data_IF_400402255337
#
_entry.id   IF_400402255337
#
_cell.length_a   1.000
_cell.length_b   1.000
_cell.length_c   1.000
_cell.angle_alpha   90.00
_cell.angle_beta   90.00
_cell.angle_gamma   90.00
#
_symmetry.space_group_name_H-M   'P 1'
#
loop_
_entity.id
_entity.type
_entity.pdbx_description
1 polymer ?
#
# COMPACT_ATOMS: atom_id res chain seq x y z
N UNK A 1 -32.26 15.37 5.47
CA UNK A 1 -31.56 14.83 6.62
C UNK A 1 -31.54 13.35 6.51
N UNK A 2 -30.87 12.00 5.59
CA UNK A 2 -31.09 10.74 5.44
C UNK A 2 -29.63 9.95 5.22
N UNK A 3 -29.31 9.63 5.43
CA UNK A 3 -28.50 8.49 5.55
C UNK A 3 -27.53 7.82 4.08
N UNK A 4 -26.32 9.05 4.31
CA UNK A 4 -24.90 8.68 3.02
C UNK A 4 -24.21 7.35 3.99
N UNK A 5 -24.26 7.03 5.42
CA UNK A 5 -23.56 6.14 6.19
C UNK A 5 -24.25 4.92 5.84
N UNK A 6 -25.60 4.11 4.85
CA UNK A 6 -26.10 3.17 4.78
C UNK A 6 -26.09 2.58 3.68
N UNK A 7 -25.21 3.34 2.48
CA UNK A 7 -25.29 2.65 1.12
C UNK A 7 -23.80 2.51 1.15
N UNK A 8 -22.67 2.84 1.71
CA UNK A 8 -21.38 2.46 1.51
C UNK A 8 -20.73 0.94 2.84
N UNK A 9 -21.85 0.96 3.97
CA UNK A 9 -21.80 -0.26 4.79
C UNK A 9 -22.52 -0.99 3.97
N UNK A 10 -23.87 -1.29 3.11
CA UNK A 10 -24.15 -2.01 2.39
C UNK A 10 -23.35 -2.03 1.07
N UNK A 11 -22.80 -1.36 0.83
CA UNK A 11 -22.08 -1.69 -0.71
C UNK A 11 -20.92 -2.47 -0.19
N UNK A 12 -19.96 -2.05 1.35
CA UNK A 12 -18.82 -3.13 1.60
C UNK A 12 -19.38 -4.48 1.76
N UNK A 13 -20.88 -5.04 2.52
CA UNK A 13 -21.06 -6.12 3.10
C UNK A 13 -21.84 -6.99 1.74
N UNK A 14 -22.05 -6.44 1.15
CA UNK A 14 -22.54 -6.85 -0.81
C UNK A 14 -20.75 -7.64 -1.40
N UNK A 15 -19.56 -6.61 -1.35
CA UNK A 15 -18.42 -6.64 -1.58
C UNK A 15 -17.53 -7.46 -0.91
N UNK A 16 -17.84 -8.09 0.50
CA UNK A 16 -17.01 -9.10 1.25
C UNK A 16 -16.89 -9.99 1.23
N UNK A 17 -18.23 -10.28 0.59
CA UNK A 17 -18.24 -12.19 0.41
C UNK A 17 -17.33 -12.81 -1.00
N UNK A 18 -17.30 -11.52 -1.78
CA UNK A 18 -16.69 -11.56 -2.96
C UNK A 18 -15.49 -11.71 -2.75
N UNK A 19 -14.66 -10.09 -2.31
CA UNK A 19 -13.51 -10.49 -1.81
C UNK A 19 -12.60 -11.65 -0.93
N UNK A 20 -13.58 -12.02 -0.09
CA UNK A 20 -13.48 -13.19 0.28
C UNK A 20 -12.83 -14.36 -0.70
N UNK A 21 -13.68 -14.28 -1.86
CA UNK A 21 -13.65 -15.75 -2.66
C UNK A 21 -12.47 -15.20 -3.74
N UNK A 22 -12.57 -14.17 -3.98
CA UNK A 22 -10.81 -13.82 -4.53
C UNK A 22 -10.05 -13.96 -3.81
N UNK A 23 -9.59 -13.81 -2.80
CA UNK A 23 -8.91 -13.48 -1.71
C UNK A 23 -8.19 -15.11 -1.58
N UNK A 24 -9.46 -16.23 -1.68
CA UNK A 24 -9.49 -17.58 -1.64
C UNK A 24 -8.78 -18.24 -2.71
N UNK A 25 -9.32 -17.23 -4.15
CA UNK A 25 -8.91 -17.60 -5.24
C UNK A 25 -7.71 -17.35 -5.43
N UNK A 26 -7.24 -16.18 -5.13
CA UNK A 26 -6.23 -15.96 -5.33
C UNK A 26 -4.77 -16.16 -4.78
N UNK A 27 -5.12 -16.52 -3.30
CA UNK A 27 -4.37 -17.20 -2.63
C UNK A 27 -4.33 -19.24 -3.13
N UNK A 28 -5.11 -19.16 -3.93
CA UNK A 28 -4.92 -20.98 -4.23
C UNK A 28 -3.40 -20.83 -5.08
N UNK A 29 -3.69 -19.87 -6.22
CA UNK A 29 -3.24 -19.45 -7.50
C UNK A 29 -1.95 -18.98 -7.04
N UNK A 30 -1.65 -18.28 -5.70
CA UNK A 30 -0.25 -17.68 -4.92
C UNK A 30 0.35 -18.92 -4.83
N UNK A 31 -0.51 -19.91 -4.45
CA UNK A 31 0.22 -21.28 -3.93
C UNK A 31 0.82 -21.62 -4.78
N UNK A 32 0.19 -22.37 -6.03
CA UNK A 32 0.73 -22.80 -6.93
C UNK A 32 1.85 -21.86 -7.60
N UNK A 33 1.47 -21.02 -8.13
CA UNK A 33 3.37 -20.27 -8.21
C UNK A 33 4.27 -20.49 -7.41
N UNK A 34 3.66 -20.24 -6.04
CA UNK A 34 5.30 -20.28 -5.38
C UNK A 34 5.90 -22.00 -5.24
N UNK A 35 5.01 -22.50 -5.51
CA UNK A 35 5.16 -24.54 -5.52
C UNK A 35 5.96 -23.95 -6.83
N UNK A 36 5.95 -23.40 -7.95
CA UNK A 36 6.29 -24.09 -9.48
C UNK A 36 7.54 -23.34 -9.74
N UNK A 37 7.76 -21.69 -8.60
CA UNK A 37 8.87 -21.02 -9.09
C UNK A 37 9.37 -20.51 -7.73
N UNK A 38 11.06 -20.39 -7.94
CA UNK A 38 11.63 -19.86 -7.05
C UNK A 38 11.53 -18.18 -6.71
N UNK A 39 11.75 -18.08 -5.39
CA UNK A 39 11.08 -16.59 -4.90
C UNK A 39 12.17 -15.55 -5.61
N UNK A 40 13.48 -15.75 -6.61
CA UNK A 40 13.80 -15.30 -7.10
C UNK A 40 13.18 -15.08 -9.16
N UNK A 41 12.93 -16.16 -9.24
CA UNK A 41 12.40 -16.28 -10.82
C UNK A 41 10.91 -15.45 -10.17
N UNK A 42 10.30 -15.61 -9.31
CA UNK A 42 9.26 -14.77 -9.08
C UNK A 42 9.11 -13.36 -9.11
N UNK A 43 10.18 -12.70 -8.80
CA UNK A 43 10.77 -11.01 -8.71
C UNK A 43 11.13 -10.66 -9.91
N UNK A 44 11.72 -11.80 -10.66
CA UNK A 44 12.83 -11.73 -12.16
C UNK A 44 11.36 -11.29 -12.91
N UNK A 45 10.11 -11.90 -12.90
CA UNK A 45 9.39 -11.91 -14.11
C UNK A 45 7.98 -10.90 -13.67
N UNK A 46 8.15 -10.48 -11.93
CA UNK A 46 7.24 -9.38 -11.63
C UNK A 46 7.99 -8.18 -12.45
N UNK A 47 9.33 -8.18 -12.11
CA UNK A 47 10.32 -7.03 -12.72
C UNK A 47 10.09 -6.61 -14.18
N UNK A 48 9.97 -7.34 -14.96
CA UNK A 48 9.73 -7.50 -16.63
C UNK A 48 7.90 -7.23 -16.76
N UNK A 49 7.12 -7.42 -15.95
CA UNK A 49 6.04 -7.51 -16.38
C UNK A 49 5.60 -5.73 -15.60
N UNK A 50 6.14 -5.06 -15.07
CA UNK A 50 6.24 -3.97 -14.78
C UNK A 50 7.42 -2.77 -15.07
N UNK A 51 8.03 -3.36 -16.40
CA UNK A 51 9.24 -2.44 -16.37
C UNK A 51 8.93 -1.03 -16.78
N UNK A 52 7.65 -1.12 -17.77
CA UNK A 52 7.55 0.56 -18.03
C UNK A 52 6.74 0.73 -17.73
N UNK A 53 6.35 0.33 -15.80
CA UNK A 53 5.92 1.10 -15.00
C UNK A 53 5.87 2.20 -14.18
N UNK A 54 5.37 3.92 -14.41
CA UNK A 54 5.73 4.74 -13.56
C UNK A 54 4.38 5.27 -12.41
N UNK A 55 4.79 4.79 -11.34
CA UNK A 55 3.80 5.24 -10.51
C UNK A 55 3.56 6.76 -10.38
N UNK A 56 4.07 7.51 -11.11
CA UNK A 56 4.01 9.35 -11.28
C UNK A 56 2.42 9.34 -11.99
N UNK A 57 2.31 8.39 -13.07
CA UNK A 57 1.74 8.42 -13.73
C UNK A 57 0.04 7.41 -13.77
N UNK A 58 -0.40 7.54 -12.78
CA UNK A 58 -1.61 6.83 -11.44
C UNK A 58 -2.81 6.48 -12.84
N UNK A 59 -2.60 7.60 -13.54
CA UNK A 59 -4.00 7.29 -14.13
C UNK A 59 -3.67 6.14 -15.59
N UNK A 60 -2.87 6.05 -15.76
CA UNK A 60 -2.31 5.10 -16.57
C UNK A 60 -1.65 3.41 -16.21
N UNK A 61 -1.03 4.01 -14.99
CA UNK A 61 -0.95 2.61 -14.21
C UNK A 61 -1.21 2.51 -13.18
N UNK A 62 -3.14 1.84 -12.65
CA UNK A 62 -3.67 1.98 -11.58
C UNK A 62 -3.08 0.85 -10.63
N UNK A 63 -2.69 -0.10 -11.50
CA UNK A 63 -2.60 -1.74 -10.94
C UNK A 63 -1.17 -1.52 -9.91
N UNK A 64 -0.33 -0.62 -10.98
CA UNK A 64 1.05 -0.19 -9.46
C UNK A 64 0.73 0.72 -8.31
N UNK A 65 -0.30 1.25 -8.62
CA UNK A 65 -0.66 2.43 -7.61
C UNK A 65 -1.15 1.28 -6.33
N UNK A 66 -2.27 1.00 -6.71
CA UNK A 66 -3.20 -0.23 -6.06
C UNK A 66 -2.27 -1.46 -5.01
N UNK A 67 -1.15 -1.75 -5.71
CA UNK A 67 -0.07 -2.64 -5.47
C UNK A 67 0.76 -1.88 -4.62
N UNK A 68 1.28 -0.59 -4.01
CA UNK A 68 1.73 -0.08 -2.95
C UNK A 68 1.01 0.77 -2.34
N UNK A 69 -0.58 0.97 -2.40
CA UNK A 69 -1.25 1.20 -1.27
C UNK A 69 -1.71 -0.26 -0.47
N UNK A 70 -1.89 -1.13 -1.25
CA UNK A 70 -1.64 -2.83 -0.51
C UNK A 70 -0.50 -2.91 0.17
N UNK A 71 0.68 -3.12 -0.17
CA UNK A 71 1.85 -3.21 0.58
C UNK A 71 2.45 -2.22 1.56
N UNK A 72 2.03 -1.05 1.87
CA UNK A 72 1.61 -0.22 3.27
C UNK A 72 0.52 -0.35 3.70
N UNK A 73 -0.55 -0.96 3.16
CA UNK A 73 -1.79 -1.31 4.23
C UNK A 73 -1.78 -2.42 4.97
N UNK A 74 -0.57 -3.92 4.04
CA UNK A 74 -0.25 -5.09 4.61
C UNK A 74 0.94 -4.70 5.78
N UNK A 75 1.83 -4.52 5.82
CA UNK A 75 2.85 -3.76 6.64
C UNK A 75 1.84 -3.24 8.16
N UNK A 76 0.68 -1.83 7.78
CA UNK A 76 0.30 -1.52 8.53
C UNK A 76 -0.12 -2.56 9.94
N UNK A 77 -0.84 -3.40 8.79
CA UNK A 77 -1.33 -4.52 9.91
C UNK A 77 -0.61 -4.74 10.37
N UNK A 78 1.02 -5.57 10.09
CA UNK A 78 1.95 -6.32 10.66
C UNK A 78 2.17 -5.57 11.53
N UNK A 79 1.83 -4.21 11.74
CA UNK A 79 2.33 -3.59 13.03
C UNK A 79 1.29 -3.43 13.91
N UNK A 80 0.42 -3.79 13.91
CA UNK A 80 -1.15 -3.09 14.69
C UNK A 80 -1.69 -2.27 14.41
N UNK A 81 -1.47 -1.26 13.49
CA UNK A 81 -1.89 0.04 12.90
C UNK A 81 -3.41 0.02 12.42
N UNK A 82 -4.08 1.26 13.21
CA UNK A 82 -5.04 1.24 13.31
C UNK A 82 -5.58 1.83 12.07
N UNK A 83 -6.95 2.29 11.80
CA UNK A 83 -7.32 3.02 10.45
C UNK A 83 -6.81 4.43 10.15
N UNK A 84 -6.45 4.77 11.35
CA UNK A 84 -5.84 6.01 10.58
C UNK A 84 -4.38 6.14 10.58
N UNK A 85 -4.07 5.24 10.74
CA UNK A 85 -1.97 4.33 10.32
C UNK A 85 -1.82 5.03 8.26
N UNK A 86 -1.33 5.80 8.29
CA UNK A 86 -1.23 5.77 6.27
C UNK A 86 0.49 5.58 6.36
N UNK A 87 0.77 5.75 4.96
CA UNK A 87 2.24 5.49 4.36
C UNK A 87 2.53 5.38 2.97
N UNK A 88 3.73 5.67 2.57
CA UNK A 88 4.21 5.63 0.90
C UNK A 88 5.13 4.46 0.95
N UNK A 89 5.39 4.33 -0.35
CA UNK A 89 6.64 3.15 -0.87
C UNK A 89 7.75 4.44 -0.79
N UNK A 90 9.19 3.82 -0.76
CA UNK A 90 10.16 4.57 -1.22
C UNK A 90 11.38 3.95 -1.37
N UNK A 91 12.38 4.41 -2.59
CA UNK A 91 13.24 3.18 -2.88
C UNK A 91 13.82 2.73 -1.98
N UNK A 92 13.66 3.04 -0.39
CA UNK A 92 14.60 2.15 0.57
C UNK A 92 14.73 2.41 1.88
N UNK A 93 15.35 2.02 2.79
CA UNK A 93 15.31 2.64 4.13
C UNK A 93 16.01 4.09 4.52
N UNK A 94 17.36 4.26 3.41
CA UNK A 94 17.73 5.45 4.14
C UNK A 94 16.42 6.59 3.49
N UNK A 95 15.90 6.98 2.50
CA UNK A 95 14.91 7.67 1.98
C UNK A 95 13.57 7.32 2.79
N UNK A 96 13.47 6.05 3.60
CA UNK A 96 12.17 6.02 4.63
C UNK A 96 12.64 6.75 5.87
N UNK A 97 13.94 6.79 6.29
CA UNK A 97 14.30 7.80 7.58
C UNK A 97 14.36 8.96 6.80
N UNK A 98 14.87 9.52 6.07
CA UNK A 98 14.58 10.80 5.65
C UNK A 98 13.62 11.09 5.43
N UNK A 99 12.29 10.93 5.31
CA UNK A 99 11.26 11.19 4.88
C UNK A 99 10.48 11.50 6.49
N UNK A 100 11.16 10.57 7.20
CA UNK A 100 10.39 10.60 8.70
C UNK A 100 10.91 12.00 9.20
N UNK A 101 12.26 11.97 9.35
CA UNK A 101 12.81 13.11 9.91
C UNK A 101 12.34 14.53 9.47
N UNK A 102 12.33 14.63 8.05
CA UNK A 102 11.58 15.74 7.11
C UNK A 102 10.57 15.94 7.77
N UNK A 103 9.42 14.86 7.82
CA UNK A 103 8.30 15.25 8.22
C UNK A 103 7.87 15.95 9.51
N UNK A 104 9.20 15.33 10.78
CA UNK A 104 8.70 15.36 12.11
C UNK A 104 9.44 17.11 12.09
N UNK A 105 10.28 17.66 11.11
CA UNK A 105 10.85 18.72 11.27
C UNK A 105 10.32 19.70 10.63
N UNK A 106 8.94 19.49 9.79
CA UNK A 106 8.14 20.57 9.22
C UNK A 106 7.16 20.85 9.72
N UNK A 107 6.76 19.57 11.11
CA UNK A 107 5.57 19.64 11.67
C UNK A 107 6.30 20.72 13.21
N UNK A 108 7.49 20.90 13.10
CA UNK A 108 8.53 21.31 13.83
C UNK A 108 8.40 23.12 13.62
N UNK A 109 8.77 22.83 12.41
CA UNK A 109 8.32 24.66 11.71
C UNK A 109 6.77 25.34 12.04
N UNK A 110 6.11 24.31 11.49
CA UNK A 110 4.46 24.81 11.73
C UNK A 110 4.27 25.24 13.42
N UNK A 111 5.15 24.12 14.00
CA UNK A 111 4.79 24.72 15.68
C UNK A 111 5.61 26.01 15.96
N UNK A 112 6.43 26.56 15.30
CA UNK A 112 7.38 27.85 15.43
C UNK A 112 8.62 27.54 15.65
N UNK A 113 9.08 26.51 15.78
CA UNK A 113 10.81 25.89 16.56
C UNK A 113 10.91 26.39 15.32
N UNK A 114 11.98 27.47 15.04
CA UNK A 114 13.02 28.59 14.26
C UNK A 114 14.16 27.79 13.57
N UNK A 115 14.50 26.99 13.97
CA UNK A 115 15.77 26.07 13.94
C UNK A 115 15.71 24.26 14.21
N UNK A 116 14.48 23.58 13.95
CA UNK A 116 14.59 22.38 14.18
C UNK A 116 15.85 21.37 13.47
N UNK A 117 16.32 20.62 14.23
CA UNK A 117 17.03 19.93 13.24
C UNK A 117 16.58 18.52 12.77
N UNK A 118 17.14 18.13 11.44
CA UNK A 118 16.93 16.93 10.74
C UNK A 118 17.02 15.25 11.64
#
# INVERSE_FOLDING_TARGET
MATGQSFYSKLLSDFEPQLSYLYEKTNSLNRALTDSYSPLQLVAIASVLTACANPLHADVFPDIRTMEAEVVRCIATMFHGDKNVCGTMTSGGTESLLMACKTYRDIAIAKGIKRPEM
#
